data_IF_515473180998
#
_entry.id   IF_515473180998
#
_cell.length_a   1.000
_cell.length_b   1.000
_cell.length_c   1.000
_cell.angle_alpha   90.00
_cell.angle_beta   90.00
_cell.angle_gamma   90.00
#
_symmetry.space_group_name_H-M   'P 1'
#
loop_
_entity.id
_entity.type
_entity.pdbx_description
1 polymer ?
#
# COMPACT_ATOMS: atom_id res chain seq x y z
N UNK A 1 -50.93 33.68 4.36
CA UNK A 1 -50.62 32.76 3.61
C UNK A 1 -48.98 32.42 3.96
N UNK A 2 -48.98 31.40 3.55
CA UNK A 2 -47.82 30.55 3.64
C UNK A 2 -46.95 29.94 2.73
N UNK A 3 -45.12 30.28 3.08
CA UNK A 3 -44.59 30.86 1.62
C UNK A 3 -44.40 29.13 1.41
N UNK A 4 -44.02 28.68 0.56
CA UNK A 4 -43.53 27.62 -1.01
C UNK A 4 -42.37 27.17 -0.28
N UNK A 5 -41.30 26.35 0.31
CA UNK A 5 -40.18 26.14 0.73
C UNK A 5 -39.47 25.16 -0.93
N UNK A 6 -38.37 25.83 -1.37
CA UNK A 6 -37.30 25.61 -2.81
C UNK A 6 -37.25 23.87 -2.19
N UNK A 7 -37.61 22.98 -2.52
CA UNK A 7 -37.21 21.75 -3.08
C UNK A 7 -36.10 21.59 -3.68
N UNK A 8 -34.73 21.74 -3.11
CA UNK A 8 -33.30 21.19 -3.27
C UNK A 8 -33.40 20.42 -4.49
N UNK A 9 -33.17 20.61 -5.28
CA UNK A 9 -32.45 19.58 -6.85
C UNK A 9 -31.00 19.21 -6.74
N UNK A 10 -31.40 18.06 -6.15
CA UNK A 10 -30.23 17.08 -5.68
C UNK A 10 -29.92 16.77 -6.98
N UNK A 11 -28.64 16.55 -7.39
CA UNK A 11 -27.94 16.67 -8.62
C UNK A 11 -27.39 14.95 -8.59
N UNK A 12 -28.34 14.50 -9.73
CA UNK A 12 -27.72 12.93 -9.73
C UNK A 12 -26.42 12.65 -9.92
N UNK A 13 -25.73 12.36 -9.33
CA UNK A 13 -24.41 12.40 -10.09
C UNK A 13 -24.14 10.93 -11.08
N UNK A 14 -24.00 11.08 -12.09
CA UNK A 14 -23.68 10.06 -13.03
C UNK A 14 -22.43 8.72 -12.76
N UNK A 15 -23.23 7.59 -12.66
CA UNK A 15 -22.75 6.35 -12.35
C UNK A 15 -21.11 5.96 -12.93
N UNK A 16 -20.28 6.98 -13.65
CA UNK A 16 -19.43 6.47 -14.65
C UNK A 16 -18.28 7.53 -13.67
N UNK A 17 -18.41 7.99 -12.71
CA UNK A 17 -17.28 9.16 -11.96
C UNK A 17 -16.75 10.05 -12.86
N UNK A 18 -17.19 10.16 -14.19
CA UNK A 18 -16.73 11.34 -15.21
C UNK A 18 -17.21 12.86 -14.93
N UNK A 19 -16.38 13.69 -14.54
CA UNK A 19 -16.86 14.72 -14.53
C UNK A 19 -17.50 15.29 -16.02
N UNK A 20 -18.24 16.22 -16.55
CA UNK A 20 -18.68 16.20 -18.34
C UNK A 20 -17.69 17.45 -18.31
N UNK A 21 -17.28 17.67 -19.77
CA UNK A 21 -16.13 18.46 -20.75
C UNK A 21 -14.69 18.01 -20.77
N UNK A 22 -14.32 17.65 -20.04
CA UNK A 22 -12.67 17.35 -19.95
C UNK A 22 -12.28 16.12 -21.10
N UNK A 23 -11.15 17.04 -22.19
CA UNK A 23 -10.25 15.68 -23.10
C UNK A 23 -10.23 14.65 -22.50
N UNK A 24 -9.96 13.61 -22.84
CA UNK A 24 -9.47 12.78 -22.26
C UNK A 24 -8.33 12.40 -23.12
N UNK A 25 -7.02 12.40 -21.84
CA UNK A 25 -5.66 12.01 -22.88
C UNK A 25 -6.07 10.93 -23.75
N UNK A 26 -5.38 10.84 -24.76
CA UNK A 26 -6.22 9.79 -25.79
C UNK A 26 -4.76 8.79 -25.58
N UNK A 27 -4.44 8.09 -25.03
CA UNK A 27 -4.14 6.59 -24.51
C UNK A 27 -3.82 5.77 -23.31
N UNK A 28 -4.66 5.04 -23.25
CA UNK A 28 -4.88 3.77 -22.42
C UNK A 28 -3.89 3.67 -21.54
N UNK A 29 -3.70 4.36 -20.39
CA UNK A 29 -2.82 3.99 -19.42
C UNK A 29 -2.21 2.58 -18.91
N UNK A 30 -1.12 1.85 -19.37
CA UNK A 30 -0.99 0.19 -19.34
C UNK A 30 -0.58 0.52 -17.64
N UNK A 31 -1.44 -0.24 -17.26
CA UNK A 31 -0.89 -0.68 -15.13
C UNK A 31 0.03 -2.04 -15.73
N UNK A 32 1.67 -1.48 -15.66
CA UNK A 32 2.51 -2.28 -15.70
C UNK A 32 2.75 -2.89 -14.02
N UNK A 33 2.75 -2.42 -13.01
CA UNK A 33 3.41 -2.46 -11.77
C UNK A 33 1.76 -3.09 -10.94
N UNK A 34 0.65 -2.71 -11.04
CA UNK A 34 -0.35 -3.94 -10.37
C UNK A 34 -0.40 -5.07 -10.58
N UNK A 35 -0.07 -5.77 -11.90
CA UNK A 35 -0.11 -7.41 -11.95
C UNK A 35 1.36 -7.55 -10.82
N UNK A 36 2.66 -7.13 -11.30
CA UNK A 36 3.76 -7.61 -9.96
C UNK A 36 3.07 -7.46 -8.79
N UNK A 37 2.96 -6.56 -8.52
CA UNK A 37 1.85 -5.61 -7.08
C UNK A 37 0.92 -7.26 -6.48
N UNK A 38 0.20 -7.91 -7.63
CA UNK A 38 -0.70 -8.73 -6.90
C UNK A 38 0.31 -9.98 -6.93
N UNK A 39 1.11 -10.65 -7.51
CA UNK A 39 1.36 -11.42 -7.57
C UNK A 39 2.57 -11.37 -6.62
N UNK A 40 2.98 -10.69 -6.23
CA UNK A 40 4.16 -10.50 -4.74
C UNK A 40 2.92 -10.55 -3.35
N UNK A 41 1.79 -9.82 -3.50
CA UNK A 41 1.03 -9.86 -2.24
C UNK A 41 0.75 -11.69 -2.02
N UNK A 42 0.66 -11.97 -3.39
CA UNK A 42 -0.51 -13.36 -2.97
C UNK A 42 1.05 -14.29 -2.55
N UNK A 43 2.11 -13.87 -2.88
CA UNK A 43 3.61 -14.75 -2.57
C UNK A 43 3.53 -14.74 -1.46
N UNK A 44 3.76 -13.04 -0.46
CA UNK A 44 3.66 -12.98 0.81
C UNK A 44 2.98 -13.41 1.46
N UNK A 45 1.39 -13.38 1.36
CA UNK A 45 0.63 -14.29 1.73
C UNK A 45 0.60 -15.91 2.06
N UNK A 46 1.17 -16.65 0.89
CA UNK A 46 1.99 -17.73 1.07
C UNK A 46 2.91 -18.01 1.98
N UNK A 47 3.87 -17.26 2.03
CA UNK A 47 5.27 -17.32 2.89
C UNK A 47 4.60 -17.40 4.49
N UNK A 48 3.81 -16.05 4.46
CA UNK A 48 3.20 -15.75 5.80
C UNK A 48 2.28 -15.79 6.38
N UNK A 49 1.99 -17.01 6.59
CA UNK A 49 0.17 -17.49 6.71
C UNK A 49 -0.66 -17.04 7.93
N UNK A 50 0.69 -16.57 8.59
CA UNK A 50 0.05 -15.93 10.22
C UNK A 50 0.21 -14.86 10.41
N UNK A 51 0.58 -14.24 9.39
CA UNK A 51 1.66 -12.61 9.29
C UNK A 51 0.48 -11.60 8.52
N UNK A 52 0.63 -10.31 9.27
CA UNK A 52 -0.39 -9.76 8.22
C UNK A 52 0.52 -8.82 7.05
N UNK A 53 -0.15 -8.91 5.92
CA UNK A 53 0.27 -8.63 4.66
C UNK A 53 -0.89 -7.10 4.37
N UNK A 54 0.01 -5.76 4.77
CA UNK A 54 -0.80 -5.08 4.10
C UNK A 54 -0.44 -4.02 3.19
N UNK A 55 -1.50 -3.73 2.02
CA UNK A 55 -1.25 -2.51 1.16
C UNK A 55 -1.39 -1.26 1.75
N UNK A 56 -0.40 -0.67 1.47
CA UNK A 56 -0.32 0.85 2.18
C UNK A 56 -0.71 2.07 0.69
N UNK A 57 -2.03 2.55 0.51
CA UNK A 57 -2.41 3.05 -0.68
C UNK A 57 -1.76 4.07 -0.58
N UNK A 58 -0.30 4.95 -1.21
CA UNK A 58 -0.15 5.91 -1.11
C UNK A 58 -0.23 6.90 -2.21
N UNK A 59 -0.30 6.42 -3.43
CA UNK A 59 -0.96 6.76 -4.44
C UNK A 59 -2.03 6.56 -4.84
N UNK A 60 -3.12 7.27 -5.15
CA UNK A 60 -4.30 7.61 -5.77
C UNK A 60 -4.00 8.13 -7.40
N UNK A 61 -3.65 7.20 -8.45
CA UNK A 61 -3.71 7.39 -9.93
C UNK A 61 -4.81 8.31 -10.25
N UNK A 62 -5.13 9.56 -9.86
CA UNK A 62 -6.31 9.98 -10.04
C UNK A 62 -5.92 11.43 -9.89
N UNK A 63 -6.98 12.61 -10.96
CA UNK A 63 -6.32 14.06 -11.10
C UNK A 63 -7.53 14.62 -10.33
N UNK A 64 -6.94 16.22 -10.21
CA UNK A 64 -8.55 17.24 -9.78
C UNK A 64 -8.29 17.40 -8.54
N UNK A 65 -9.10 18.83 -8.37
CA UNK A 65 -9.48 19.47 -7.11
C UNK A 65 -9.81 18.52 -5.84
N UNK A 66 -10.38 17.71 -6.12
CA UNK A 66 -11.43 16.44 -5.10
C UNK A 66 -10.24 15.89 -4.24
N UNK A 67 -9.12 15.13 -5.79
CA UNK A 67 -8.66 14.17 -5.23
C UNK A 67 -7.42 15.07 -4.93
N UNK A 68 -6.82 15.91 -4.92
CA UNK A 68 -5.70 16.88 -4.00
C UNK A 68 -6.38 17.52 -2.71
N UNK A 69 -7.44 17.69 -2.73
CA UNK A 69 -7.99 17.69 -1.01
C UNK A 69 -8.34 16.69 -0.43
N UNK A 70 -8.75 15.21 -0.95
CA UNK A 70 -8.68 14.19 -0.05
C UNK A 70 -6.98 13.55 0.43
N UNK A 71 -5.82 14.31 -0.94
CA UNK A 71 -4.32 13.28 -0.52
C UNK A 71 -4.16 14.41 0.82
N UNK A 72 -4.38 15.63 0.46
CA UNK A 72 -4.24 16.80 1.73
C UNK A 72 -4.74 16.19 3.06
N UNK A 73 -5.89 15.75 3.29
CA UNK A 73 -6.59 15.51 4.21
C UNK A 73 -6.33 14.22 4.67
N UNK A 74 -5.87 13.35 4.00
CA UNK A 74 -5.25 11.66 4.09
C UNK A 74 -3.65 12.04 5.02
N UNK A 75 -3.13 13.21 4.44
CA UNK A 75 -1.38 13.45 4.94
C UNK A 75 -1.76 14.33 6.28
N UNK A 76 -2.92 14.85 6.74
CA UNK A 76 -3.25 15.67 7.63
C UNK A 76 -3.81 14.79 8.90
N UNK A 77 -4.47 13.73 8.40
CA UNK A 77 -4.52 12.19 9.45
C UNK A 77 -3.18 11.06 9.50
N UNK A 78 -1.94 11.89 8.76
CA UNK A 78 -0.87 10.81 9.31
C UNK A 78 -0.53 9.87 8.22
N UNK A 79 -1.15 10.20 6.61
CA UNK A 79 -0.66 9.43 5.99
C UNK A 79 0.61 9.92 5.55
N UNK A 80 1.82 8.97 5.28
CA UNK A 80 3.29 9.66 5.05
C UNK A 80 3.32 9.18 3.89
N UNK A 81 4.05 10.47 2.70
CA UNK A 81 4.40 10.51 1.57
C UNK A 81 5.44 9.26 1.20
N UNK A 82 5.59 8.47 0.69
CA UNK A 82 6.71 7.95 -0.08
C UNK A 82 6.36 6.44 1.12
N UNK A 83 5.47 6.21 1.73
CA UNK A 83 5.76 5.11 2.11
C UNK A 83 5.53 3.60 1.31
N UNK A 84 6.20 2.61 1.76
CA UNK A 84 5.95 1.57 1.06
C UNK A 84 4.95 0.55 0.09
N UNK A 85 4.83 0.00 -0.82
CA UNK A 85 3.38 -0.31 -1.07
C UNK A 85 2.92 -1.34 -0.30
N UNK A 86 4.04 -2.13 0.29
CA UNK A 86 3.63 -3.48 0.76
C UNK A 86 4.27 -3.56 2.33
N UNK A 87 3.39 -4.07 3.27
CA UNK A 87 3.70 -4.44 4.51
C UNK A 87 3.63 -5.69 5.14
N UNK A 88 4.32 -6.26 5.86
CA UNK A 88 4.46 -7.71 6.43
C UNK A 88 4.46 -7.36 8.18
N UNK A 89 3.55 -7.60 8.76
CA UNK A 89 4.19 -7.56 10.18
C UNK A 89 3.77 -9.19 10.59
N UNK A 90 5.37 -9.14 11.20
CA UNK A 90 5.52 -10.77 11.69
C UNK A 90 5.13 -11.38 13.11
N UNK A 91 4.82 -11.50 14.00
CA UNK A 91 5.35 -11.65 15.25
C UNK A 91 6.61 -11.77 15.96
N UNK A 92 6.82 -11.14 16.40
CA UNK A 92 8.20 -10.14 17.26
C UNK A 92 8.32 -8.88 16.51
N UNK A 93 9.40 -8.63 16.64
CA UNK A 93 9.98 -6.88 16.22
C UNK A 93 10.13 -6.82 14.57
N UNK A 94 9.68 -7.96 13.88
CA UNK A 94 9.87 -7.91 12.53
C UNK A 94 8.87 -6.96 11.30
N UNK A 95 9.16 -6.06 10.94
CA UNK A 95 8.56 -5.18 10.22
C UNK A 95 9.15 -5.11 8.73
N UNK A 96 8.27 -6.08 7.83
CA UNK A 96 9.00 -6.45 6.33
C UNK A 96 8.11 -5.05 5.50
N UNK A 97 9.06 -4.49 4.48
CA UNK A 97 8.38 -2.95 3.76
C UNK A 97 8.77 -3.46 2.31
N UNK A 98 8.49 -3.58 1.41
CA UNK A 98 8.53 -4.01 -0.16
C UNK A 98 7.99 -2.44 -0.43
N UNK A 99 9.00 -1.95 -1.36
CA UNK A 99 8.59 -0.86 -2.63
C UNK A 99 8.10 -1.75 -4.02
N UNK A 100 6.52 -1.75 -4.94
CA UNK A 100 7.09 -2.72 -6.05
C UNK A 100 7.37 -1.98 -7.03
N UNK A 101 8.40 -1.87 -7.79
CA UNK A 101 8.19 -1.36 -9.44
C UNK A 101 8.00 -2.39 -10.46
N UNK A 102 7.56 -1.72 -11.50
CA UNK A 102 7.91 -1.83 -12.99
C UNK A 102 9.32 -2.14 -12.85
N UNK A 103 10.22 -3.11 -14.04
CA UNK A 103 11.22 -2.90 -14.84
C UNK A 103 11.33 -1.71 -15.30
N UNK A 104 12.70 -1.31 -14.82
CA UNK A 104 13.19 -0.17 -14.92
C UNK A 104 12.84 1.58 -14.39
N UNK A 105 11.28 0.87 -13.41
CA UNK A 105 11.06 1.86 -12.75
C UNK A 105 11.88 2.06 -11.45
N UNK A 106 12.29 3.40 -10.65
CA UNK A 106 13.42 3.11 -9.53
C UNK A 106 11.71 3.96 -8.37
N UNK A 107 12.51 4.13 -7.16
CA UNK A 107 11.85 4.65 -6.17
C UNK A 107 12.09 6.19 -6.34
N UNK A 108 11.23 7.05 -6.47
CA UNK A 108 11.35 8.87 -6.34
C UNK A 108 12.30 9.30 -5.21
N UNK A 109 12.16 10.45 -5.09
CA UNK A 109 13.54 11.57 -4.09
C UNK A 109 12.45 11.11 -2.86
N UNK A 110 11.39 11.09 -2.34
CA UNK A 110 10.28 11.15 -1.68
C UNK A 110 10.95 9.40 -0.55
N UNK A 111 10.20 8.39 -1.95
CA UNK A 111 10.53 7.14 -1.53
C UNK A 111 11.86 7.27 -1.13
N UNK A 112 13.03 7.95 -1.82
CA UNK A 112 14.18 7.02 -0.73
C UNK A 112 14.59 7.41 0.58
N UNK A 113 14.01 8.61 0.36
CA UNK A 113 14.54 9.34 1.93
C UNK A 113 13.16 8.82 3.15
N UNK A 114 12.46 8.90 2.80
CA UNK A 114 11.49 7.70 3.70
C UNK A 114 12.29 6.27 4.00
N UNK A 115 12.51 5.20 2.67
CA UNK A 115 13.29 4.23 3.53
C UNK A 115 14.36 4.58 3.73
N UNK A 116 15.18 5.23 3.75
CA UNK A 116 16.26 5.34 4.05
C UNK A 116 15.81 5.20 6.29
N UNK A 117 14.80 6.59 6.48
CA UNK A 117 14.52 6.62 7.75
C UNK A 117 13.91 5.49 8.30
N UNK A 118 13.05 4.63 7.84
CA UNK A 118 12.34 3.48 7.90
C UNK A 118 13.58 2.37 8.19
N UNK A 119 14.71 2.41 7.47
CA UNK A 119 15.75 1.14 7.90
C UNK A 119 16.92 1.79 8.99
N UNK A 120 16.49 3.16 9.13
CA UNK A 120 17.25 3.50 10.58
C UNK A 120 16.43 3.25 11.78
N UNK A 121 15.09 3.38 11.62
CA UNK A 121 13.84 2.52 12.84
C UNK A 121 13.86 1.32 12.97
N UNK A 122 14.96 0.66 11.83
CA UNK A 122 15.17 -1.42 12.14
C UNK A 122 13.79 -2.07 11.74
N UNK A 123 12.85 -0.82 10.62
CA UNK A 123 12.50 -1.65 9.24
C UNK A 123 13.29 -2.62 8.18
N UNK A 124 13.03 -3.73 8.06
CA UNK A 124 13.60 -4.39 6.99
C UNK A 124 12.95 -3.93 5.35
N UNK A 125 13.69 -2.62 4.46
CA UNK A 125 12.61 -2.29 3.13
C UNK A 125 13.58 -2.84 2.18
N UNK A 126 13.26 -3.31 1.18
CA UNK A 126 13.25 -3.55 -0.26
C UNK A 126 13.00 -3.02 -1.49
N UNK A 127 13.09 -2.52 -2.83
CA UNK A 127 12.67 -2.22 -3.51
C UNK A 127 12.53 -3.76 -4.65
N UNK A 128 11.42 -4.08 -5.05
CA UNK A 128 11.38 -5.88 -5.93
C UNK A 128 10.77 -5.24 -7.27
N UNK A 129 10.76 -6.18 -8.08
CA UNK A 129 10.46 -6.04 -9.23
C UNK A 129 9.66 -7.05 -9.43
N UNK A 130 9.55 -8.26 -8.64
CA UNK A 130 9.44 -9.61 -9.01
C UNK A 130 9.42 -10.60 -7.75
N UNK A 131 8.60 -11.54 -7.27
CA UNK A 131 8.85 -12.58 -6.43
C UNK A 131 10.17 -13.05 -6.03
N UNK A 132 11.23 -13.55 -7.12
CA UNK A 132 11.85 -13.87 -6.81
C UNK A 132 13.24 -12.68 -6.14
N UNK A 133 12.82 -11.38 -6.02
CA UNK A 133 13.18 -10.15 -5.78
C UNK A 133 12.97 -10.26 -4.51
N UNK A 134 11.85 -10.40 -4.35
CA UNK A 134 11.19 -10.46 -2.34
C UNK A 134 12.56 -11.84 -1.77
N UNK A 135 11.91 -13.01 -2.48
CA UNK A 135 13.01 -13.97 -2.01
C UNK A 135 14.61 -14.38 -1.59
N UNK A 136 15.15 -13.16 -2.53
CA UNK A 136 16.23 -12.56 -2.08
C UNK A 136 16.69 -11.62 -0.85
N UNK A 137 16.12 -10.75 -0.69
CA UNK A 137 15.55 -9.70 0.16
C UNK A 137 15.22 -10.66 1.31
N UNK A 138 14.42 -11.60 1.38
CA UNK A 138 13.98 -12.39 2.94
C UNK A 138 15.23 -13.31 2.98
N UNK A 139 16.10 -13.79 2.30
CA UNK A 139 17.37 -14.61 2.24
C UNK A 139 18.47 -13.51 3.07
N UNK A 140 19.05 -12.08 2.23
CA UNK A 140 19.57 -11.27 2.71
C UNK A 140 19.38 -10.39 4.26
N UNK A 141 17.99 -10.86 4.44
CA UNK A 141 17.57 -10.17 6.04
C UNK A 141 17.43 -11.73 6.90
N UNK A 142 17.53 -12.85 5.89
CA UNK A 142 18.18 -13.89 7.16
C UNK A 142 16.26 -14.14 7.84
N UNK A 143 15.23 -14.12 6.78
CA UNK A 143 13.78 -14.06 7.55
C UNK A 143 13.57 -15.50 7.06
N UNK A 144 13.16 -16.58 7.13
CA UNK A 144 12.20 -18.19 7.00
C UNK A 144 11.05 -17.90 7.35
N UNK A 145 10.56 -18.31 5.91
CA UNK A 145 9.26 -18.46 6.13
C UNK A 145 8.59 -19.85 7.33
N UNK A 146 9.85 -20.31 7.73
CA UNK A 146 9.48 -22.06 8.25
C UNK A 146 8.92 -21.53 10.23
N UNK A 147 9.68 -20.36 10.48
CA UNK A 147 9.85 -20.20 11.72
C UNK A 147 8.43 -19.50 12.43
N UNK A 148 7.44 -20.35 12.30
CA UNK A 148 5.91 -20.33 12.73
C UNK A 148 5.59 -21.53 13.34
N UNK A 149 6.52 -22.92 13.36
CA UNK A 149 5.54 -23.85 14.00
C UNK A 149 5.89 -24.04 15.46
N UNK A 150 6.87 -23.32 16.23
CA UNK A 150 7.50 -23.67 17.00
C UNK A 150 6.85 -22.47 18.08
N UNK A 151 5.27 -22.53 18.86
CA UNK A 151 4.94 -22.27 19.87
C UNK A 151 3.69 -22.41 20.19
N UNK A 152 4.39 -23.34 20.46
CA UNK A 152 3.47 -24.18 22.21
C UNK A 152 4.45 -23.91 23.34
N UNK A 153 3.66 -23.45 24.05
CA UNK A 153 3.93 -22.97 25.44
C UNK A 153 3.12 -22.79 26.11
N UNK A 154 2.74 -24.07 26.81
CA UNK A 154 1.57 -24.02 27.48
C UNK A 154 1.72 -22.95 28.89
N UNK A 155 0.33 -22.05 28.77
CA UNK A 155 0.43 -21.07 30.16
C UNK A 155 -0.31 -22.14 31.17
N UNK A 156 0.67 -22.90 31.76
CA UNK A 156 0.28 -23.74 33.38
C UNK A 156 -0.48 -22.57 34.07
N UNK A 157 -1.43 -22.35 34.24
CA UNK A 157 -2.20 -21.42 35.67
C UNK A 157 -1.53 -22.09 36.25
N UNK A 158 -0.67 -22.12 37.57
CA UNK A 158 -1.18 -22.34 39.19
C UNK A 158 -1.87 -21.83 39.67
N UNK A 159 -2.70 -22.24 40.85
CA UNK A 159 -3.64 -22.23 41.36
C UNK A 159 -3.03 -21.14 42.42
#
# INVERSE_FOLDING_TARGET
>A
MRSPMAKLLRIRRPTSGKAPGMPSASGKRIDREGPIHREILDHLRRLFPTGKVHHSPNSIGLSGKQIMRQIAHNESMGTIKGWPDLQVLLPGPLTLLFEVKAPANYPDPDQKVLHHELRALGCLVAVVRSVADVDAALAEWCVSPIYQAKTEGTVRHEK
#
